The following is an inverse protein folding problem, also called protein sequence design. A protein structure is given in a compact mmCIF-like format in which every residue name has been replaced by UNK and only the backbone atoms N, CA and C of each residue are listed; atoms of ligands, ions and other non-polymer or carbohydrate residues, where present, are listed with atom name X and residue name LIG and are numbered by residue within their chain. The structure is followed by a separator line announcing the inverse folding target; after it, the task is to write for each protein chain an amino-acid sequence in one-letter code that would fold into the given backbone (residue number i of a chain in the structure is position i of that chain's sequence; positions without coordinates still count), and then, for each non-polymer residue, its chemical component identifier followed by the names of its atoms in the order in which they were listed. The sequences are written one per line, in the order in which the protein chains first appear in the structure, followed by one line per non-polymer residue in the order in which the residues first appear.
data_IF_993819237213
#
_entry.id   IF_993819237213
#
_cell.length_a   1.000
_cell.length_b   1.000
_cell.length_c   1.000
_cell.angle_alpha   90.00
_cell.angle_beta   90.00
_cell.angle_gamma   90.00
#
_symmetry.space_group_name_H-M   'P 1'
#
loop_
_entity.id
_entity.type
_entity.pdbx_description
1 polymer ?
#
# COMPACT_ATOMS: atom_id res chain seq x y z
N UNK A 1 -18.56 13.23 0.38
CA UNK A 1 -18.04 12.09 -0.68
C UNK A 1 -17.11 12.01 -0.03
N UNK A 2 -16.73 10.51 -0.53
CA UNK A 2 -15.46 10.00 0.32
C UNK A 2 -14.36 9.94 -1.04
N UNK A 3 -13.37 10.29 -0.75
CA UNK A 3 -12.78 10.10 -1.75
C UNK A 3 -11.75 8.57 -1.70
N UNK A 4 -11.86 7.99 -3.14
CA UNK A 4 -11.56 6.59 -3.40
C UNK A 4 -10.18 6.07 -4.01
N UNK A 5 -9.15 5.96 -3.48
CA UNK A 5 -7.73 5.69 -4.03
C UNK A 5 -7.65 4.48 -5.19
N UNK A 6 -7.29 4.70 -6.42
CA UNK A 6 -7.16 3.67 -6.64
C UNK A 6 -5.57 3.07 -6.73
N UNK A 7 -5.42 1.45 -6.13
CA UNK A 7 -3.98 1.08 -5.38
C UNK A 7 -3.06 -0.12 -6.60
N UNK A 8 -3.87 -0.14 -7.79
CA UNK A 8 -3.57 -0.64 -8.73
C UNK A 8 -2.02 -1.04 -8.61
N UNK A 9 -1.23 0.22 -8.90
CA UNK A 9 0.02 0.06 -9.00
C UNK A 9 0.76 -0.58 -7.36
N UNK A 10 0.12 -0.09 -6.57
CA UNK A 10 0.87 -0.35 -5.62
C UNK A 10 0.30 -1.97 -4.93
N UNK A 11 -0.58 -2.73 -5.38
CA UNK A 11 -0.74 -3.86 -5.58
C UNK A 11 0.09 -4.48 -6.77
N UNK A 12 0.42 -4.27 -7.72
CA UNK A 12 1.63 -4.36 -8.87
C UNK A 12 2.47 -4.62 -8.19
N UNK A 13 3.28 -3.52 -7.61
CA UNK A 13 4.70 -3.55 -6.26
C UNK A 13 4.76 -4.51 -5.87
N UNK A 14 3.39 -4.87 -4.81
CA UNK A 14 3.22 -5.62 -3.77
C UNK A 14 3.65 -6.97 -4.24
N UNK A 15 3.30 -7.67 -4.88
CA UNK A 15 2.99 -8.97 -5.89
C UNK A 15 4.46 -9.01 -6.75
N UNK A 16 4.98 -7.92 -7.06
CA UNK A 16 6.33 -8.03 -7.76
C UNK A 16 7.37 -8.12 -6.54
N UNK A 17 7.55 -7.59 -5.79
CA UNK A 17 8.66 -8.07 -4.35
C UNK A 17 7.71 -8.99 -3.64
N UNK A 18 6.81 -9.25 -3.52
CA UNK A 18 6.58 -10.23 -2.01
C UNK A 18 6.15 -11.76 -3.06
N UNK A 19 5.48 -11.62 -3.95
CA UNK A 19 4.60 -12.35 -4.27
C UNK A 19 3.22 -12.62 -4.22
N UNK A 20 2.97 -12.37 -2.84
CA UNK A 20 1.47 -12.29 -2.58
C UNK A 20 1.47 -11.49 -1.17
N UNK A 21 0.35 -11.25 -1.28
CA UNK A 21 -0.58 -9.94 -0.19
C UNK A 21 -0.05 -10.84 1.43
N UNK A 22 -0.31 -12.11 1.54
CA UNK A 22 0.60 -12.54 3.17
C UNK A 22 1.56 -12.63 3.55
N UNK A 23 2.77 -12.48 2.66
CA UNK A 23 3.68 -12.18 2.56
C UNK A 23 4.39 -10.85 2.49
N UNK A 24 3.48 -9.75 2.38
CA UNK A 24 4.23 -8.41 2.49
C UNK A 24 3.18 -7.86 3.63
N UNK A 25 1.54 -8.67 4.05
CA UNK A 25 1.37 -8.13 5.54
C UNK A 25 2.34 -8.79 6.93
N UNK A 26 2.83 -9.41 6.30
CA UNK A 26 3.62 -10.24 7.42
C UNK A 26 5.30 -9.27 7.80
N UNK A 27 5.33 -8.65 6.42
CA UNK A 27 6.61 -8.11 6.27
C UNK A 27 6.42 -6.67 6.84
N UNK A 28 5.50 -6.03 7.01
CA UNK A 28 4.82 -4.58 7.28
C UNK A 28 4.11 -4.53 8.83
N UNK A 29 3.85 -6.00 9.36
CA UNK A 29 3.30 -6.39 10.59
C UNK A 29 1.54 -6.31 11.13
N UNK A 30 1.03 -6.28 9.78
CA UNK A 30 -0.46 -6.05 9.54
C UNK A 30 -0.96 -7.61 9.37
N UNK A 31 -1.98 -8.03 9.96
CA UNK A 31 -2.98 -8.72 9.51
C UNK A 31 -3.53 -9.00 7.98
N UNK A 32 -4.03 -9.79 7.38
CA UNK A 32 -4.58 -9.87 5.59
C UNK A 32 -5.49 -9.01 6.01
N UNK A 33 -6.81 -9.33 6.76
CA UNK A 33 -8.03 -8.35 6.84
C UNK A 33 -7.38 -7.13 7.08
N UNK A 34 -6.36 -6.44 7.97
CA UNK A 34 -6.04 -5.17 8.01
C UNK A 34 -5.40 -4.66 6.74
N UNK A 35 -4.75 -5.39 5.96
CA UNK A 35 -4.28 -5.27 4.69
C UNK A 35 -5.36 -4.64 3.53
N UNK A 36 -6.20 -6.09 3.69
CA UNK A 36 -7.33 -5.65 2.77
C UNK A 36 -8.19 -4.71 2.51
N UNK A 37 -8.18 -4.34 3.85
CA UNK A 37 -9.24 -3.22 4.41
C UNK A 37 -8.82 -2.02 3.94
N UNK A 38 -7.68 -1.60 4.35
CA UNK A 38 -6.49 -0.46 3.57
C UNK A 38 -6.71 -0.50 1.86
N UNK A 39 -6.38 -1.69 1.12
CA UNK A 39 -6.40 -1.42 -0.41
C UNK A 39 -7.46 -1.49 -1.22
N UNK A 40 -8.78 -1.68 0.14
CA UNK A 40 -9.97 -1.60 -0.55
C UNK A 40 -10.96 -0.29 -0.24
N UNK A 41 -10.15 0.64 0.29
CA UNK A 41 -10.85 1.94 0.73
C UNK A 41 -11.70 1.89 2.20
N UNK A 42 -11.46 0.60 2.76
CA UNK A 42 -12.47 0.40 3.70
C UNK A 42 -12.08 1.64 4.90
N UNK A 43 -10.45 1.80 5.13
CA UNK A 43 -9.50 1.92 6.17
C UNK A 43 -8.42 3.16 5.46
N UNK A 44 -7.90 4.29 6.01
CA UNK A 44 -6.78 5.22 4.95
C UNK A 44 -5.47 4.44 5.65
N UNK A 45 -4.45 4.14 5.05
CA UNK A 45 -3.20 4.27 5.42
C UNK A 45 -3.15 5.55 6.13
N UNK A 46 -2.29 4.67 7.26
CA UNK A 46 -1.96 5.98 8.33
C UNK A 46 -0.39 6.70 7.74
N UNK A 47 0.03 7.52 7.54
CA UNK A 47 1.19 8.12 7.52
C UNK A 47 2.46 7.70 8.07
N UNK A 48 2.38 7.05 8.53
CA UNK A 48 3.49 6.23 9.58
C UNK A 48 3.26 4.63 8.70
N UNK A 49 2.34 4.58 8.23
CA UNK A 49 2.41 3.30 7.68
C UNK A 49 3.18 2.87 6.04
N UNK A 50 2.75 4.40 5.66
CA UNK A 50 3.10 4.71 3.81
C UNK A 50 4.88 5.16 4.26
N UNK A 51 5.06 5.76 5.18
CA UNK A 51 6.72 5.88 5.75
C UNK A 51 7.31 4.22 4.87
N UNK A 52 6.74 3.63 6.55
CA UNK A 52 7.26 2.17 6.57
C UNK A 52 7.50 1.52 5.47
N UNK A 53 6.28 1.29 4.50
CA UNK A 53 6.04 0.96 3.32
C UNK A 53 6.90 1.13 1.71
N UNK A 54 7.34 2.65 1.74
CA UNK A 54 8.24 3.09 1.14
C UNK A 54 9.68 3.02 1.01
N UNK A 55 9.72 2.08 2.78
CA UNK A 55 11.45 2.28 2.81
C UNK A 55 11.96 1.25 1.70
N UNK A 56 13.63 1.41 1.78
CA UNK A 56 14.19 0.44 0.88
C UNK A 56 13.94 -1.12 1.60
N UNK A 57 13.74 -1.11 3.12
CA UNK A 57 13.55 -2.81 3.46
C UNK A 57 12.08 -3.26 3.08
N UNK A 58 11.26 -2.46 2.54
CA UNK A 58 10.14 -2.90 2.15
C UNK A 58 9.75 -2.82 0.89
N UNK A 59 9.14 -1.68 0.01
CA UNK A 59 8.83 -1.58 -1.40
C UNK A 59 9.90 -0.56 -2.15
N UNK A 60 10.84 0.09 -1.53
CA UNK A 60 11.59 1.33 -2.05
C UNK A 60 11.05 2.21 -2.98
N UNK A 61 10.40 2.66 -2.46
CA UNK A 61 9.57 3.57 -3.17
C UNK A 61 10.02 4.97 -3.10
N UNK A 62 10.58 5.72 -4.08
CA UNK A 62 11.03 6.90 -3.85
C UNK A 62 9.75 8.16 -3.61
N UNK A 63 10.38 8.94 -2.86
CA UNK A 63 9.30 10.12 -2.05
C UNK A 63 8.36 10.92 -3.38
N UNK A 64 9.22 10.95 -4.72
CA UNK A 64 8.64 11.64 -5.76
C UNK A 64 7.36 10.50 -6.14
N UNK A 65 7.58 9.22 -5.98
CA UNK A 65 6.54 8.38 -6.97
C UNK A 65 5.53 7.63 -5.45
N UNK A 66 5.19 8.50 -3.88
CA UNK A 66 4.21 8.33 -3.35
C UNK A 66 3.42 8.54 -3.66
N UNK A 67 2.78 9.58 -4.73
CA UNK A 67 1.90 10.03 -4.99
C UNK A 67 1.05 9.21 -5.82
N UNK A 68 1.33 8.52 -6.47
CA UNK A 68 1.30 8.01 -7.78
C UNK A 68 0.66 6.24 -6.88
N UNK A 69 1.73 5.61 -5.90
CA UNK A 69 0.98 4.73 -5.79
C UNK A 69 -0.43 4.70 -4.42
N UNK A 70 -0.22 5.74 -3.61
CA UNK A 70 -1.10 5.59 -2.30
C UNK A 70 -2.07 7.04 -2.37
N UNK A 71 -1.70 7.69 -3.27
CA UNK A 71 -2.94 9.10 -3.33
C UNK A 71 -3.72 9.33 -5.38
N UNK A 72 -3.73 7.99 -6.10
CA UNK A 72 -4.26 8.23 -7.49
C UNK A 72 -5.77 7.97 -7.19
N UNK A 73 -6.32 9.19 -7.10
CA UNK A 73 -8.01 9.63 -7.02
C UNK A 73 -8.66 8.33 -8.27
N UNK A 74 -9.27 7.58 -7.81
CA UNK A 74 -10.03 6.65 -8.60
C UNK A 74 -11.36 7.23 -9.30
N UNK A 75 -11.40 6.83 -10.62
CA UNK A 75 -12.33 7.31 -11.52
C UNK A 75 -13.79 6.79 -12.06
#
# INVERSE_FOLDING_TARGET
MDLIFDFSELCGRIIARYGNYAKFADAIGMSRAQLSERLNNKRPFKPEEIVFICSPDILNIPDTEIGSYFFTPKV
#
